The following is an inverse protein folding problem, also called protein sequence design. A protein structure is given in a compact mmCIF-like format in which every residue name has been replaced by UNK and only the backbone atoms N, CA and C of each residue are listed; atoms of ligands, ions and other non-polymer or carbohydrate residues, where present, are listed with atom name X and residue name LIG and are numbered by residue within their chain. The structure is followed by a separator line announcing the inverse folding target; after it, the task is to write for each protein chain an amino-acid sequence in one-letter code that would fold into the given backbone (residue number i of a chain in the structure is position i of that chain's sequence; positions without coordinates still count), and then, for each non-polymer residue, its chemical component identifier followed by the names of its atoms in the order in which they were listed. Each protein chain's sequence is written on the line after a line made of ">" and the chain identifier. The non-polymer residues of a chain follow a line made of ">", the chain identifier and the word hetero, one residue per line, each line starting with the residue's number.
data_IF_651621741483
#
_entry.id   IF_651621741483
#
_cell.length_a   1.000
_cell.length_b   1.000
_cell.length_c   1.000
_cell.angle_alpha   90.00
_cell.angle_beta   90.00
_cell.angle_gamma   90.00
#
_symmetry.space_group_name_H-M   'P 1'
#
loop_
_entity.id
_entity.type
_entity.pdbx_description
1 polymer ?
#
# COMPACT_ATOMS: atom_id res chain seq x y z
N UNK A 1 32.58 -12.71 26.90
CA UNK A 1 31.76 -11.80 26.48
C UNK A 1 31.18 -12.37 25.13
N UNK A 2 29.51 -13.18 25.28
CA UNK A 2 29.08 -13.34 23.69
C UNK A 2 28.67 -12.26 23.31
N UNK A 3 29.34 -12.38 21.24
CA UNK A 3 29.32 -11.29 20.97
C UNK A 3 28.55 -10.46 20.17
N UNK A 4 28.96 -9.39 20.36
CA UNK A 4 27.71 -7.91 20.39
C UNK A 4 28.09 -7.96 18.85
N UNK A 5 28.34 -8.58 18.12
CA UNK A 5 28.40 -9.33 16.29
C UNK A 5 26.78 -9.89 15.94
N UNK A 6 26.85 -10.54 16.71
CA UNK A 6 25.59 -11.82 16.65
C UNK A 6 24.52 -10.80 17.20
N UNK A 7 23.94 -10.16 18.36
CA UNK A 7 22.93 -9.22 18.17
C UNK A 7 22.88 -8.05 17.47
N UNK A 8 23.52 -7.66 16.90
CA UNK A 8 23.78 -6.50 15.48
C UNK A 8 22.91 -7.23 14.31
N UNK A 9 23.72 -8.62 13.90
CA UNK A 9 23.04 -9.26 13.06
C UNK A 9 21.16 -9.49 12.97
N UNK A 10 20.94 -10.05 14.46
CA UNK A 10 19.62 -9.83 14.57
C UNK A 10 18.60 -8.85 14.70
N UNK A 11 19.42 -7.55 14.98
CA UNK A 11 18.93 -6.72 14.81
C UNK A 11 18.53 -6.06 13.71
N UNK A 12 19.34 -6.68 12.61
CA UNK A 12 19.68 -6.12 11.03
C UNK A 12 18.30 -7.16 10.06
N UNK A 13 18.26 -8.27 10.52
CA UNK A 13 16.99 -9.42 10.10
C UNK A 13 15.89 -8.97 10.56
N UNK A 14 15.48 -8.59 11.70
CA UNK A 14 14.03 -7.83 12.19
C UNK A 14 13.65 -6.71 11.57
N UNK A 15 14.79 -6.20 11.57
CA UNK A 15 14.68 -4.12 10.86
C UNK A 15 14.50 -4.74 8.90
N UNK A 16 14.74 -5.45 8.22
CA UNK A 16 14.79 -6.32 7.05
C UNK A 16 13.54 -6.54 7.11
N UNK A 17 13.05 -7.75 7.72
CA UNK A 17 11.75 -8.72 8.05
C UNK A 17 10.53 -7.53 8.33
N UNK A 18 10.44 -6.97 9.38
CA UNK A 18 9.55 -5.58 9.42
C UNK A 18 9.30 -4.80 8.45
N UNK A 19 10.57 -3.86 7.61
CA UNK A 19 10.33 -2.91 6.70
C UNK A 19 9.68 -4.21 5.18
N UNK A 20 9.91 -5.11 4.96
CA UNK A 20 8.90 -6.03 4.30
C UNK A 20 7.93 -6.50 4.62
N UNK A 21 7.11 -6.73 5.66
CA UNK A 21 6.13 -6.91 5.86
C UNK A 21 5.10 -5.01 6.11
N UNK A 22 5.48 -3.83 6.15
CA UNK A 22 5.46 -2.94 6.25
C UNK A 22 4.90 -2.73 4.98
N UNK A 23 5.66 -3.01 3.79
CA UNK A 23 5.69 -3.06 2.34
C UNK A 23 4.40 -3.93 1.62
N UNK A 24 4.47 -5.10 2.42
CA UNK A 24 3.30 -6.03 1.56
C UNK A 24 2.48 -5.84 2.14
N UNK A 25 1.75 -5.18 3.28
CA UNK A 25 0.94 -4.58 3.78
C UNK A 25 0.48 -3.11 3.09
N UNK A 26 1.60 -2.57 2.39
CA UNK A 26 1.14 -1.31 1.41
C UNK A 26 0.50 -1.89 0.44
N UNK A 27 1.52 -2.69 -0.37
CA UNK A 27 0.67 -3.24 -1.62
C UNK A 27 -0.72 -3.91 -1.21
N UNK A 28 -0.98 -4.34 0.11
CA UNK A 28 -2.47 -4.64 -0.01
C UNK A 28 -3.25 -3.56 0.34
N UNK A 29 -2.95 -2.66 0.79
CA UNK A 29 -3.97 -1.49 1.00
C UNK A 29 -4.16 -1.00 -0.05
N UNK A 30 -2.86 -0.22 -1.25
CA UNK A 30 -3.63 -0.06 -2.41
C UNK A 30 -4.71 -1.06 -3.09
N UNK A 31 -3.96 -2.59 -3.04
CA UNK A 31 -5.21 -3.25 -3.66
C UNK A 31 -6.64 -3.28 -3.49
N UNK A 32 -6.55 -2.67 -2.03
CA UNK A 32 -8.48 -3.09 -1.48
C UNK A 32 -8.60 -1.73 -1.75
N UNK A 33 -8.04 -0.50 -1.87
CA UNK A 33 -7.92 0.90 -2.32
C UNK A 33 -8.53 0.97 -3.74
N UNK A 34 -8.07 -0.05 -5.01
CA UNK A 34 -8.09 -0.24 -6.15
C UNK A 34 -9.59 -1.02 -6.59
N UNK A 35 -10.02 -1.86 -5.70
CA UNK A 35 -10.56 -2.55 -5.54
C UNK A 35 -12.36 -2.32 -5.01
N UNK A 36 -11.94 -1.29 -4.26
CA UNK A 36 -13.55 -0.41 -3.16
C UNK A 36 -13.82 0.11 -4.38
N UNK A 37 -12.68 1.30 -5.35
CA UNK A 37 -12.66 2.55 -6.38
C UNK A 37 -13.70 1.30 -7.29
N UNK A 38 -12.66 0.49 -8.26
CA UNK A 38 -13.67 -0.53 -9.02
C UNK A 38 -15.06 -0.85 -8.35
N UNK A 39 -14.99 -1.05 -7.82
CA UNK A 39 -16.62 -1.92 -7.24
C UNK A 39 -17.56 -0.28 -7.24
N UNK A 40 -17.42 0.69 -7.21
CA UNK A 40 -17.95 2.56 -6.69
C UNK A 40 -18.21 3.03 -8.11
N UNK A 41 -17.10 3.05 -9.34
CA UNK A 41 -17.56 2.91 -10.22
C UNK A 41 -18.64 2.04 -11.09
N UNK A 42 -18.55 0.79 -10.86
CA UNK A 42 -19.51 0.27 -11.64
C UNK A 42 -20.82 0.04 -10.63
N UNK A 43 -20.68 0.50 -9.47
CA UNK A 43 -22.12 1.09 -8.81
C UNK A 43 -22.42 2.40 -9.59
N UNK A 44 -21.88 3.28 -9.88
CA UNK A 44 -22.35 4.91 -10.44
C UNK A 44 -22.34 4.32 -11.75
N UNK A 45 -22.18 2.96 -12.63
CA UNK A 45 -22.41 3.24 -14.41
C UNK A 45 -23.59 2.25 -13.87
N UNK A 46 -23.56 1.36 -13.26
CA UNK A 46 -24.84 0.66 -13.09
C UNK A 46 -26.37 1.77 -12.04
N UNK A 47 -25.98 2.80 -11.78
CA UNK A 47 -27.09 3.67 -11.36
C UNK A 47 -27.25 5.07 -12.71
N UNK A 48 -26.16 4.91 -13.38
CA UNK A 48 -26.48 6.12 -14.47
C UNK A 48 -27.40 5.21 -15.07
N UNK A 49 -27.03 3.85 -15.81
CA UNK A 49 -27.89 2.76 -16.07
C UNK A 49 -29.62 2.35 -16.26
N UNK A 50 -29.61 2.62 -15.02
CA UNK A 50 -30.87 2.62 -14.39
C UNK A 50 -31.43 4.01 -14.13
N UNK A 51 -31.42 5.18 -14.44
CA UNK A 51 -31.86 6.24 -14.55
C UNK A 51 -32.33 6.57 -15.98
N UNK A 52 -31.43 6.20 -16.98
CA UNK A 52 -31.73 5.90 -18.28
C UNK A 52 -32.88 5.09 -18.50
N UNK A 53 -32.84 3.81 -17.93
CA UNK A 53 -33.83 3.00 -18.44
C UNK A 53 -34.85 3.22 -17.65
N UNK A 54 -35.28 4.32 -16.38
CA UNK A 54 -36.48 4.43 -15.85
C UNK A 54 -36.98 5.88 -16.64
N UNK A 55 -35.91 6.65 -16.91
CA UNK A 55 -36.57 7.76 -17.92
C UNK A 55 -37.55 7.14 -19.45
N UNK A 56 -36.46 6.25 -19.66
CA UNK A 56 -36.96 5.57 -21.17
C UNK A 56 -38.35 4.94 -21.02
N UNK A 57 -38.60 4.25 -19.78
CA UNK A 57 -39.69 3.53 -19.60
C UNK A 57 -40.73 4.77 -19.03
N UNK A 58 -40.03 6.19 -18.67
CA UNK A 58 -41.36 7.04 -18.44
C UNK A 58 -41.56 7.37 -19.57
N UNK A 59 -41.09 7.84 -20.69
CA UNK A 59 -40.89 8.33 -21.91
C UNK A 59 -41.89 7.87 -22.76
N UNK A 60 -41.67 6.04 -22.52
CA UNK A 60 -42.97 5.10 -23.49
C UNK A 60 -43.99 5.10 -22.49
N UNK A 61 -44.81 5.02 -21.34
CA UNK A 61 -45.81 5.22 -21.02
C UNK A 61 -46.23 6.59 -20.94
N UNK A 62 -45.81 7.63 -21.35
CA UNK A 62 -46.24 8.93 -21.70
C UNK A 62 -47.02 8.80 -23.41
N UNK A 63 -45.92 7.95 -24.14
CA UNK A 63 -46.34 8.14 -25.67
C UNK A 63 -47.70 7.24 -26.00
N UNK A 64 -48.15 5.92 -24.39
CA UNK A 64 -48.85 5.19 -24.60
C UNK A 64 -50.16 6.09 -24.16
N UNK A 65 -50.21 6.38 -22.89
CA UNK A 65 -51.49 6.93 -22.02
C UNK A 65 -51.64 8.51 -22.06
N UNK A 66 -50.48 8.85 -22.55
CA UNK A 66 -50.01 10.25 -22.00
C UNK A 66 -50.11 10.67 -20.51
N UNK A 67 -49.60 12.08 -20.07
CA UNK A 67 -49.15 12.19 -18.82
C UNK A 67 -50.19 13.31 -18.17
N UNK A 68 -51.05 12.42 -17.21
CA UNK A 68 -51.29 13.20 -16.06
C UNK A 68 -50.42 14.18 -15.26
N UNK A 69 -50.85 14.69 -14.64
CA UNK A 69 -50.47 16.10 -13.66
C UNK A 69 -49.84 15.03 -12.73
N UNK A 70 -50.43 13.87 -12.01
CA UNK A 70 -49.54 13.16 -11.01
C UNK A 70 -48.96 12.44 -11.17
N UNK A 71 -48.53 11.98 -12.44
CA UNK A 71 -47.62 10.98 -13.04
C UNK A 71 -46.42 11.58 -13.59
N UNK A 72 -46.53 12.75 -14.11
CA UNK A 72 -45.35 14.32 -13.94
C UNK A 72 -44.71 14.62 -12.34
N UNK A 73 -45.36 14.90 -11.91
CA UNK A 73 -45.30 15.38 -10.08
C UNK A 73 -44.43 13.75 -9.73
N UNK A 74 -44.32 12.65 -10.23
CA UNK A 74 -43.66 11.53 -9.42
C UNK A 74 -42.70 11.34 -10.48
N UNK A 75 -42.63 11.63 -11.20
CA UNK A 75 -41.43 10.97 -12.04
C UNK A 75 -40.17 12.18 -12.26
N UNK A 76 -40.48 13.43 -11.73
CA UNK A 76 -39.60 14.68 -11.31
C UNK A 76 -39.20 14.06 -10.09
N UNK A 77 -39.69 13.76 -9.07
CA UNK A 77 -39.39 13.10 -8.07
C UNK A 77 -38.34 11.97 -7.94
N UNK A 78 -38.69 11.14 -8.79
CA UNK A 78 -37.46 9.94 -9.68
C UNK A 78 -36.29 10.28 -9.61
N UNK A 79 -36.27 11.53 -10.95
CA UNK A 79 -35.28 11.93 -11.30
C UNK A 79 -34.37 12.65 -10.58
N UNK A 80 -35.56 13.29 -9.41
CA UNK A 80 -34.41 14.38 -8.23
C UNK A 80 -33.59 12.56 -7.36
N UNK A 81 -34.15 11.98 -7.02
CA UNK A 81 -34.00 10.88 -6.30
C UNK A 81 -32.75 10.41 -6.94
N UNK A 82 -33.17 9.82 -8.42
CA UNK A 82 -31.76 9.12 -9.12
C UNK A 82 -30.10 10.50 -9.27
N UNK A 83 -30.82 11.65 -9.27
CA UNK A 83 -29.90 12.65 -9.04
C UNK A 83 -29.03 12.73 -7.88
N UNK A 84 -29.48 12.55 -6.84
CA UNK A 84 -28.86 12.62 -5.28
C UNK A 84 -28.46 11.77 -5.55
N UNK A 85 -28.64 10.10 -5.68
CA UNK A 85 -27.94 9.05 -5.41
C UNK A 85 -26.60 9.18 -6.29
N UNK A 86 -26.41 9.37 -7.77
CA UNK A 86 -25.46 9.88 -8.74
C UNK A 86 -24.77 10.59 -7.85
N UNK A 87 -25.15 11.82 -8.08
CA UNK A 87 -23.96 12.82 -6.63
C UNK A 87 -23.22 12.24 -5.53
N UNK A 88 -23.97 11.03 -4.69
CA UNK A 88 -23.61 10.56 -3.68
C UNK A 88 -22.44 10.00 -4.39
N UNK A 89 -22.64 8.61 -5.75
CA UNK A 89 -21.57 7.70 -5.61
C UNK A 89 -20.56 8.74 -6.25
N UNK A 90 -20.45 9.76 -6.97
CA UNK A 90 -19.23 10.75 -7.60
C UNK A 90 -18.80 10.93 -6.54
N UNK A 91 -19.61 11.47 -5.53
CA UNK A 91 -18.43 11.93 -4.19
C UNK A 91 -18.06 11.01 -3.92
N UNK A 92 -18.24 9.29 -3.11
CA UNK A 92 -17.70 8.53 -2.95
C UNK A 92 -16.73 7.67 -4.12
N UNK A 93 -16.73 8.01 -5.38
CA UNK A 93 -15.79 8.03 -6.25
C UNK A 93 -14.81 8.48 -5.92
N UNK A 94 -14.72 9.97 -5.92
CA UNK A 94 -13.97 11.42 -5.83
C UNK A 94 -13.17 10.63 -4.17
N UNK A 95 -13.85 10.40 -3.11
CA UNK A 95 -13.19 10.51 -2.32
C UNK A 95 -12.36 8.84 -2.25
N UNK A 96 -12.71 8.10 -2.67
CA UNK A 96 -11.75 6.91 -3.09
C UNK A 96 -10.64 6.86 -4.09
N UNK A 97 -10.87 7.84 -5.05
CA UNK A 97 -9.77 8.06 -5.57
C UNK A 97 -8.64 8.99 -4.93
N UNK A 98 -9.28 9.74 -4.41
CA UNK A 98 -8.27 10.85 -3.06
C UNK A 98 -7.14 9.89 -2.27
N UNK A 99 -8.16 8.80 -1.92
CA UNK A 99 -7.56 7.61 -0.85
C UNK A 99 -6.52 6.26 -1.68
N UNK A 100 -6.69 6.36 -2.84
CA UNK A 100 -6.01 5.61 -3.85
C UNK A 100 -4.47 6.11 -3.86
N UNK A 101 -4.79 7.71 -4.58
CA UNK A 101 -3.58 8.64 -4.22
C UNK A 101 -2.58 8.86 -3.66
N UNK A 102 -3.25 8.49 -2.25
CA UNK A 102 -2.82 8.70 -0.64
C UNK A 102 -1.79 7.69 -0.26
N UNK A 103 -2.23 6.46 -0.66
CA UNK A 103 -1.75 4.71 -0.36
C UNK A 103 -0.46 4.76 -1.54
N UNK A 104 -0.67 4.87 -2.75
CA UNK A 104 0.36 4.94 -3.38
C UNK A 104 1.45 6.07 -3.56
N UNK A 105 1.25 7.51 -2.87
CA UNK A 105 2.47 7.97 -2.57
C UNK A 105 3.02 7.46 -1.30
N UNK A 106 1.94 6.62 -0.12
CA UNK A 106 3.19 6.05 1.02
C UNK A 106 3.80 4.70 0.49
N UNK A 107 3.13 3.82 -0.33
CA UNK A 107 3.74 3.24 -0.88
C UNK A 107 5.37 3.67 -2.24
N UNK A 108 5.17 4.62 -2.31
CA UNK A 108 6.07 5.12 -3.06
C UNK A 108 7.22 5.39 -2.15
N UNK A 109 7.08 6.04 -1.34
CA UNK A 109 7.35 6.86 0.01
C UNK A 109 8.47 5.76 0.60
N UNK A 110 7.47 4.31 0.96
CA UNK A 110 8.44 3.39 1.72
C UNK A 110 9.17 2.60 0.84
N UNK A 111 9.06 2.85 -0.44
CA UNK A 111 10.27 2.09 -1.60
C UNK A 111 11.31 2.97 -1.71
N UNK A 112 11.37 4.17 -1.28
CA UNK A 112 12.11 4.84 -1.35
C UNK A 112 13.24 4.61 0.00
N UNK A 113 12.52 4.81 1.01
CA UNK A 113 12.88 4.69 2.53
C UNK A 113 14.04 3.08 2.51
N UNK A 114 13.47 1.94 1.70
CA UNK A 114 13.95 0.57 1.90
C UNK A 114 15.10 0.81 0.88
N UNK A 115 14.97 1.31 -0.27
CA UNK A 115 16.01 1.48 -0.82
C UNK A 115 17.26 2.02 -0.32
N UNK A 116 17.28 3.00 0.32
CA UNK A 116 18.09 4.18 1.00
C UNK A 116 18.42 2.96 2.12
N UNK A 117 17.78 2.24 2.68
CA UNK A 117 17.99 1.22 3.82
C UNK A 117 19.17 0.30 3.04
N UNK A 118 18.91 -0.45 2.55
CA UNK A 118 19.54 -1.40 1.38
C UNK A 118 20.71 -1.10 1.64
N UNK A 119 20.64 0.01 0.75
CA UNK A 119 22.01 0.62 0.34
C UNK A 119 23.31 0.95 1.54
N UNK A 120 22.48 1.83 2.60
CA UNK A 120 23.25 1.96 3.64
C UNK A 120 23.60 0.19 4.18
N UNK A 121 23.03 -0.47 4.59
CA UNK A 121 23.31 -1.69 4.93
C UNK A 121 24.05 -2.89 3.71
N UNK A 122 24.59 -2.29 2.47
CA UNK A 122 25.11 -3.15 1.65
C UNK A 122 26.41 -1.99 1.46
N UNK A 123 26.79 -0.78 2.00
CA UNK A 123 28.17 0.13 2.07
C UNK A 123 28.35 -0.31 3.68
N UNK A 124 27.82 -1.36 4.34
CA UNK A 124 28.36 -1.58 5.90
C UNK A 124 28.78 -2.80 5.55
N UNK A 125 28.39 -3.81 4.45
CA UNK A 125 28.44 -5.20 4.32
C UNK A 125 30.87 -4.98 3.95
N UNK A 126 30.95 -4.90 3.34
CA UNK A 126 32.57 -5.21 3.18
C UNK A 126 33.56 -4.38 4.50
N UNK A 127 33.18 -2.99 4.73
CA UNK A 127 33.54 -2.84 6.03
C UNK A 127 33.71 -3.79 7.35
N UNK A 128 32.48 -4.41 7.25
CA UNK A 128 32.23 -5.37 8.52
C UNK A 128 32.71 -6.56 8.62
N UNK A 129 33.03 -7.25 7.22
CA UNK A 129 33.63 -8.26 7.44
C UNK A 129 35.24 -7.91 7.13
N UNK A 130 35.56 -7.31 6.59
CA UNK A 130 36.82 -6.30 7.06
C UNK A 130 37.15 -5.99 8.25
N UNK A 131 36.16 -5.45 9.42
CA UNK A 131 36.64 -5.69 10.27
C UNK A 131 36.47 -7.34 11.63
N UNK A 132 35.33 -7.70 11.08
CA UNK A 132 35.48 -9.38 11.65
C UNK A 132 36.99 -9.86 11.39
N UNK A 133 37.32 -9.97 10.20
CA UNK A 133 38.90 -10.49 9.80
C UNK A 133 39.74 -9.91 10.51
N UNK A 134 39.90 -8.70 10.37
CA UNK A 134 41.22 -8.22 11.20
C UNK A 134 41.17 -8.31 13.13
N UNK A 135 39.58 -8.55 13.36
CA UNK A 135 39.88 -9.51 14.68
C UNK A 135 40.02 -10.77 15.03
N UNK A 136 39.48 -11.43 13.72
CA UNK A 136 40.23 -13.30 14.10
C UNK A 136 41.80 -12.85 13.60
N UNK A 137 42.51 -12.51 13.03
CA UNK A 137 43.50 -12.03 12.53
C UNK A 137 44.61 -11.47 13.66
N UNK A 138 44.19 -10.46 14.93
CA UNK A 138 44.37 -10.23 16.10
C UNK A 138 44.38 -11.38 16.95
N UNK A 139 43.37 -11.53 16.90
CA UNK A 139 43.27 -13.18 18.36
C UNK A 139 44.18 -14.41 18.40
N UNK A 140 44.38 -14.81 16.52
CA UNK A 140 45.27 -15.46 16.33
C UNK A 140 46.73 -15.16 16.24
N UNK A 141 47.15 -13.87 16.52
CA UNK A 141 48.34 -13.24 16.85
C UNK A 141 48.74 -13.76 18.17
N UNK A 142 47.92 -12.70 18.89
CA UNK A 142 47.83 -13.31 20.77
C UNK A 142 48.00 -14.54 20.92
N UNK A 143 47.39 -15.36 20.19
CA UNK A 143 47.16 -17.08 20.62
C UNK A 143 48.87 -17.31 20.17
N UNK A 144 49.31 -17.34 19.14
CA UNK A 144 50.42 -17.64 18.44
C UNK A 144 51.79 -17.06 19.40
N UNK A 145 51.57 -15.47 19.54
CA UNK A 145 52.82 -15.06 21.05
C UNK A 145 52.40 -15.67 22.20
N UNK A 146 51.45 -15.55 22.51
CA UNK A 146 51.64 -16.96 24.05
C UNK A 146 51.76 -18.17 23.76
N UNK A 147 52.02 -18.83 22.42
CA UNK A 147 52.27 -19.78 22.10
C UNK A 147 53.74 -19.98 22.17
N UNK A 148 54.65 -18.85 21.53
CA UNK A 148 55.86 -18.67 21.46
C UNK A 148 56.87 -18.27 22.95
N UNK A 149 55.90 -18.02 23.64
CA UNK A 149 56.47 -17.19 24.93
C UNK A 149 56.22 -18.03 26.32
N UNK A 150 55.35 -19.19 25.53
CA UNK A 150 55.65 -20.57 26.79
C UNK A 150 56.86 -21.79 25.82
N UNK A 151 56.98 -21.45 25.03
CA UNK A 151 57.53 -22.50 24.61
C UNK A 151 59.29 -21.78 24.59
N UNK A 152 59.75 -20.43 24.60
CA UNK A 152 61.21 -20.19 25.84
C UNK A 152 61.32 -20.16 26.72
N UNK A 153 61.49 -21.01 27.23
CA UNK A 153 61.99 -20.76 28.84
C UNK A 153 62.93 -19.61 29.40
#
# INVERSE_FOLDING_TARGET
>A
MKSGLADLHRLRELRERRALAGRSAQVERVRLAEQALHQARSAEDAQAEAGRAARAAFLATLAQEGAGQAQGARERHRQAEHRRTAETLAARCAALEAQLAQERQQEHHLRQELLRQQRRLDALREPLAAAQQAELQRREERMNEAVEMSRCP
#
